data_IF_905630123089
#
_entry.id   IF_905630123089
#
_cell.length_a   1.000
_cell.length_b   1.000
_cell.length_c   1.000
_cell.angle_alpha   90.00
_cell.angle_beta   90.00
_cell.angle_gamma   90.00
#
_symmetry.space_group_name_H-M   'P 1'
#
loop_
_entity.id
_entity.type
_entity.pdbx_description
1 polymer ?
#
# COMPACT_ATOMS: atom_id res chain seq x y z
N UNK A 1 -7.05 28.58 -25.25
CA UNK A 1 -7.93 28.44 -23.38
C UNK A 1 -6.63 27.82 -22.87
N UNK A 2 -6.00 28.26 -22.04
CA UNK A 2 -4.55 27.34 -21.74
C UNK A 2 -5.49 26.94 -20.12
N UNK A 3 -5.46 25.43 -20.15
CA UNK A 3 -6.10 25.33 -18.69
C UNK A 3 -4.81 25.15 -17.52
N UNK A 4 -5.15 26.03 -16.58
CA UNK A 4 -4.23 26.18 -15.20
C UNK A 4 -4.50 24.55 -14.96
N UNK A 5 -3.41 23.98 -15.07
CA UNK A 5 -3.24 22.47 -14.39
C UNK A 5 -3.27 22.99 -12.46
N UNK A 6 -4.36 23.51 -12.22
CA UNK A 6 -4.24 23.69 -10.92
C UNK A 6 -3.42 22.29 -10.29
N UNK A 7 -2.93 22.71 -8.83
CA UNK A 7 -2.63 21.46 -8.15
C UNK A 7 -3.61 20.91 -7.42
N UNK A 8 -4.10 19.78 -8.09
CA UNK A 8 -5.03 18.98 -7.73
C UNK A 8 -4.65 18.04 -6.34
N UNK A 9 -5.76 18.70 -5.16
CA UNK A 9 -5.34 17.85 -4.45
C UNK A 9 -5.69 16.65 -3.93
N UNK A 10 -4.71 15.39 -4.08
CA UNK A 10 -5.16 14.14 -3.64
C UNK A 10 -5.34 14.21 -2.90
N UNK A 11 -6.69 12.84 -2.48
CA UNK A 11 -6.77 12.86 -0.88
C UNK A 11 -5.78 11.64 -0.27
N UNK A 12 -5.98 12.15 0.97
CA UNK A 12 -4.65 11.06 1.51
C UNK A 12 -5.12 9.59 1.58
N UNK A 13 -4.13 8.80 1.12
CA UNK A 13 -4.51 6.61 1.18
C UNK A 13 -5.18 6.68 2.51
N UNK A 14 -6.32 6.07 2.75
CA UNK A 14 -6.81 5.30 3.67
C UNK A 14 -7.04 4.02 3.51
N UNK A 15 -7.14 3.12 4.24
CA UNK A 15 -7.27 1.24 4.64
C UNK A 15 -8.68 1.79 4.64
N UNK A 16 -9.91 0.85 3.12
CA UNK A 16 -11.01 1.05 2.68
C UNK A 16 -11.20 2.54 2.81
N UNK A 17 -10.27 3.58 2.38
CA UNK A 17 -10.90 4.46 2.11
C UNK A 17 -11.24 5.11 0.58
N UNK A 18 -11.83 6.34 -0.35
CA UNK A 18 -12.14 6.87 -0.98
C UNK A 18 -10.99 7.46 -2.06
N UNK A 19 -11.32 7.73 -3.64
CA UNK A 19 -10.26 7.67 -4.69
C UNK A 19 -9.63 7.31 -4.93
N UNK A 20 -8.53 7.95 -5.76
CA UNK A 20 -7.84 6.82 -6.75
C UNK A 20 -6.46 6.39 -5.90
N UNK A 21 -6.15 6.62 -5.03
CA UNK A 21 -5.33 6.24 -4.13
C UNK A 21 -5.66 5.61 -2.94
N UNK A 22 -6.72 4.83 -2.43
CA UNK A 22 -7.90 4.30 -1.42
C UNK A 22 -6.36 3.38 -1.35
N UNK A 23 -6.25 2.45 -0.46
CA UNK A 23 -5.58 1.50 0.09
C UNK A 23 -6.63 0.13 0.06
N UNK A 24 -6.25 -0.50 -0.48
CA UNK A 24 -7.54 -2.43 -0.63
C UNK A 24 -5.98 -3.38 -0.23
N UNK A 25 -6.93 -4.07 0.54
CA UNK A 25 -6.55 -5.25 1.06
C UNK A 25 -7.99 -6.78 0.49
N UNK A 26 -7.63 -7.09 -0.37
CA UNK A 26 -8.40 -7.94 -0.75
C UNK A 26 -8.64 -9.52 -0.40
N UNK A 27 -7.72 -10.04 0.12
CA UNK A 27 -7.46 -11.12 1.12
C UNK A 27 -8.23 -10.73 2.42
N UNK A 28 -9.31 -11.71 2.75
CA UNK A 28 -10.32 -11.39 3.71
C UNK A 28 -9.37 -12.12 4.97
N UNK A 29 -8.46 -12.00 5.12
CA UNK A 29 -7.57 -12.92 6.00
C UNK A 29 -8.24 -12.05 7.53
N UNK A 30 -8.20 -12.78 8.77
CA UNK A 30 -8.45 -11.86 9.90
C UNK A 30 -7.05 -11.06 10.46
N UNK A 31 -7.24 -9.94 10.24
CA UNK A 31 -6.00 -8.90 10.59
C UNK A 31 -5.41 -9.43 11.87
N UNK A 32 -4.00 -9.66 11.80
CA UNK A 32 -3.14 -9.97 13.44
C UNK A 32 -3.76 -8.85 14.07
N UNK A 33 -3.08 -9.38 15.54
CA UNK A 33 -3.42 -8.18 16.56
C UNK A 33 -2.18 -7.12 16.31
N UNK A 34 -0.85 -7.40 16.10
CA UNK A 34 -0.07 -6.25 15.83
C UNK A 34 -0.27 -5.54 14.64
N UNK A 35 -1.44 -5.51 13.93
CA UNK A 35 -1.88 -4.49 13.15
C UNK A 35 -2.88 -3.41 13.49
N UNK A 36 -3.33 -4.43 15.04
CA UNK A 36 -4.22 -3.12 16.09
C UNK A 36 -3.45 -2.36 16.73
N UNK A 37 -3.81 -1.07 16.63
CA UNK A 37 -4.64 -0.21 15.53
C UNK A 37 -4.35 0.07 14.54
N UNK A 38 -4.60 -0.01 13.48
CA UNK A 38 -4.38 0.16 12.05
C UNK A 38 -3.76 1.72 11.98
N UNK A 39 -4.14 2.58 12.40
CA UNK A 39 -3.40 4.01 12.10
C UNK A 39 -2.19 3.84 13.03
N UNK A 40 -1.84 3.46 14.16
CA UNK A 40 -0.34 2.88 14.65
C UNK A 40 0.57 2.12 13.94
N UNK A 41 0.16 1.31 13.24
CA UNK A 41 0.35 0.18 12.08
C UNK A 41 1.15 1.17 11.36
N UNK A 42 0.23 1.68 10.30
CA UNK A 42 0.62 2.96 9.10
C UNK A 42 1.74 3.46 9.17
N UNK A 43 2.12 4.18 10.31
CA UNK A 43 3.15 4.83 10.57
C UNK A 43 4.71 4.05 11.52
N UNK A 44 4.19 2.57 11.72
CA UNK A 44 6.09 2.13 12.90
C UNK A 44 5.57 0.91 11.95
N UNK A 45 5.06 -0.26 10.76
CA UNK A 45 5.63 -0.94 10.22
C UNK A 45 6.93 -0.86 9.55
N UNK A 46 7.16 0.53 9.13
CA UNK A 46 8.38 0.33 8.54
C UNK A 46 9.63 0.34 9.28
N UNK A 47 9.06 0.48 10.81
CA UNK A 47 10.37 0.25 11.88
C UNK A 47 10.43 -1.16 12.14
N UNK A 48 9.06 -2.01 11.94
CA UNK A 48 9.59 -3.43 11.87
C UNK A 48 10.54 -4.40 11.33
N UNK A 49 10.48 -3.81 9.71
CA UNK A 49 10.52 -3.52 8.59
C UNK A 49 12.21 -3.69 8.74
N UNK A 50 12.79 -2.47 9.29
CA UNK A 50 14.22 -1.72 9.83
C UNK A 50 14.95 -2.85 11.10
N UNK A 51 14.28 -2.87 11.73
CA UNK A 51 14.44 -3.81 13.07
C UNK A 51 14.45 -5.69 12.21
N UNK A 52 14.19 -6.31 11.69
CA UNK A 52 14.44 -7.21 10.86
C UNK A 52 13.20 -8.24 11.76
N UNK A 53 12.00 -7.56 12.55
CA UNK A 53 10.73 -8.18 12.63
C UNK A 53 10.16 -8.79 11.57
N UNK A 54 9.76 -8.79 10.29
CA UNK A 54 9.30 -8.79 8.98
C UNK A 54 9.88 -8.66 7.56
N UNK A 55 9.47 -9.05 6.90
CA UNK A 55 10.16 -8.85 5.88
C UNK A 55 9.34 -8.83 4.60
N UNK A 56 9.60 -7.86 3.94
CA UNK A 56 8.87 -7.51 2.47
C UNK A 56 7.90 -8.62 1.71
N UNK A 57 8.87 -9.74 1.29
CA UNK A 57 7.95 -11.02 1.13
C UNK A 57 7.08 -11.71 2.12
N UNK A 58 6.87 -11.21 3.40
CA UNK A 58 5.66 -11.76 4.10
C UNK A 58 4.68 -10.41 4.31
N UNK A 59 4.50 -9.66 4.08
CA UNK A 59 3.72 -8.50 3.68
C UNK A 59 3.12 -9.22 2.55
N UNK A 60 3.57 -9.61 1.34
CA UNK A 60 3.03 -9.83 -0.08
C UNK A 60 2.67 -10.90 0.33
N UNK A 61 2.00 -11.77 1.25
CA UNK A 61 1.33 -12.85 1.31
C UNK A 61 -0.52 -12.37 1.48
N UNK A 62 -0.33 -11.21 1.90
CA UNK A 62 -1.65 -10.96 1.87
C UNK A 62 -1.89 -9.30 1.52
N UNK A 63 -0.63 -8.72 1.23
CA UNK A 63 -1.04 -7.46 0.49
C UNK A 63 -0.75 -7.35 -0.99
N UNK A 64 -1.12 -6.75 -1.72
CA UNK A 64 -0.51 -6.76 -3.15
C UNK A 64 -0.09 -5.20 -3.04
N UNK A 65 1.07 -5.13 -3.41
CA UNK A 65 1.98 -3.76 -3.11
C UNK A 65 1.56 -2.72 -3.83
N UNK A 66 0.66 -3.01 -5.14
CA UNK A 66 0.44 -2.08 -6.14
C UNK A 66 -1.14 -1.07 -5.34
N UNK A 67 -2.21 -1.90 -4.93
CA UNK A 67 -3.46 -1.74 -4.55
C UNK A 67 -3.39 -1.41 -3.09
N UNK A 68 -2.09 -1.75 -2.47
CA UNK A 68 -1.56 -1.43 -0.95
C UNK A 68 -0.16 -0.56 -0.60
N UNK A 69 1.10 -0.79 -0.44
CA UNK A 69 1.84 0.24 -0.27
C UNK A 69 2.61 1.39 -0.92
N UNK A 70 2.43 0.32 -2.48
CA UNK A 70 2.84 1.50 -3.20
C UNK A 70 1.61 3.17 -3.46
N UNK A 71 0.20 2.62 -2.82
CA UNK A 71 -0.66 4.03 -2.98
C UNK A 71 -0.20 4.93 -1.73
N UNK A 72 0.60 4.69 -0.66
CA UNK A 72 1.08 5.07 0.28
C UNK A 72 1.86 6.18 -0.02
N UNK A 73 3.05 5.13 -0.59
CA UNK A 73 4.64 5.46 -1.63
C UNK A 73 4.39 6.48 -2.26
N UNK A 74 3.84 6.32 -2.97
CA UNK A 74 3.18 7.49 -4.71
C UNK A 74 3.05 8.18 -3.99
N UNK A 75 1.65 8.39 -2.89
CA UNK A 75 1.12 9.68 -2.28
C UNK A 75 2.03 10.72 -1.41
N UNK A 76 3.10 9.97 -1.14
CA UNK A 76 4.22 10.74 -0.20
C UNK A 76 5.50 11.21 -0.72
N UNK A 77 5.72 10.20 -2.01
CA UNK A 77 6.46 10.73 -3.02
C UNK A 77 7.88 9.70 -2.34
N UNK A 78 8.02 8.68 -1.80
CA UNK A 78 9.53 7.69 -1.48
C UNK A 78 9.30 6.66 -2.46
N UNK A 79 10.13 6.13 -2.66
CA UNK A 79 10.10 4.97 -3.60
C UNK A 79 9.25 4.00 -3.65
N UNK A 80 9.04 3.81 -5.17
CA UNK A 80 7.96 2.55 -4.45
C UNK A 80 8.87 0.78 -4.59
N UNK A 81 7.73 -0.14 -3.55
CA UNK A 81 8.31 -0.99 -2.97
C UNK A 81 7.78 -2.16 -4.12
N UNK A 82 9.16 -2.57 -5.02
CA UNK A 82 9.02 -3.74 -5.77
C UNK A 82 9.42 -5.57 -5.35
N UNK A 83 8.07 -6.06 -5.09
CA UNK A 83 9.02 -7.83 -4.08
C UNK A 83 8.44 -8.58 -5.52
N UNK A 84 9.66 -9.07 -5.57
CA UNK A 84 9.25 -9.55 -6.93
C UNK A 84 8.54 -11.18 -6.66
N UNK A 85 8.28 -11.70 -5.52
CA UNK A 85 7.49 -12.98 -5.17
C UNK A 85 5.82 -12.59 -5.37
N UNK A 86 6.12 -11.05 -5.34
CA UNK A 86 4.39 -10.70 -5.22
C UNK A 86 3.73 -11.31 -6.43
N UNK A 87 4.28 -10.99 -7.46
CA UNK A 87 3.93 -12.15 -8.66
C UNK A 87 3.39 -13.54 -8.58
N UNK A 88 3.74 -13.96 -7.84
CA UNK A 88 3.30 -15.75 -7.34
C UNK A 88 1.66 -15.30 -6.96
N UNK A 89 1.55 -14.32 -6.33
CA UNK A 89 0.02 -13.77 -5.77
C UNK A 89 -0.64 -13.56 -5.87
N UNK A 90 -0.20 -12.00 -7.11
CA UNK A 90 -0.89 -11.25 -7.54
C UNK A 90 -0.92 -10.67 -9.00
N UNK A 91 -1.35 -11.63 -9.89
CA UNK A 91 -1.00 -11.47 -10.87
C UNK A 91 -1.57 -10.21 -11.86
N UNK A 92 -0.97 -9.50 -12.05
CA UNK A 92 -1.77 -8.11 -12.76
C UNK A 92 -2.38 -8.23 -14.15
N UNK A 93 -3.34 -7.96 -13.40
CA UNK A 93 -4.72 -7.70 -14.32
C UNK A 93 -4.42 -6.94 -15.25
N UNK A 94 -3.49 -6.43 -15.59
CA UNK A 94 -3.18 -5.24 -17.09
C UNK A 94 -3.13 -5.81 -18.42
N UNK A 95 -3.30 -7.61 -18.82
CA UNK A 95 -3.65 -7.51 -19.74
C UNK A 95 -4.67 -7.42 -20.61
N UNK A 96 -5.46 -6.23 -20.20
CA UNK A 96 -6.50 -6.02 -21.33
C UNK A 96 -6.37 -4.46 -21.81
#
# INVERSE_FOLDING_TARGET
>A
MTELLACQQVQKPELKGEGPLAVTVVRGTTTPEYHAPAETWRVSHGQALNRGDFTQRECVLCHNPETGCNQCHKYVGTPRISVPEASLYWVSLNNK
#
